data_IF_359892521073
#
_entry.id   IF_359892521073
#
_cell.length_a   1.000
_cell.length_b   1.000
_cell.length_c   1.000
_cell.angle_alpha   90.00
_cell.angle_beta   90.00
_cell.angle_gamma   90.00
#
_symmetry.space_group_name_H-M   'P 1'
#
loop_
_entity.id
_entity.type
_entity.pdbx_description
1 polymer ?
#
# COMPACT_ATOMS: atom_id res chain seq x y z
N UNK A 1 34.43 19.40 -12.21
CA UNK A 1 32.82 19.66 -13.12
C UNK A 1 32.73 18.48 -13.43
N UNK A 2 31.91 16.93 -13.06
CA UNK A 2 31.57 15.61 -13.56
C UNK A 2 30.69 15.90 -15.01
N UNK A 3 30.97 15.30 -15.92
CA UNK A 3 28.99 15.48 -16.22
C UNK A 3 28.46 14.06 -16.10
N UNK A 4 27.20 14.11 -15.28
CA UNK A 4 26.43 12.86 -14.82
C UNK A 4 26.17 12.09 -16.63
N UNK A 5 25.81 10.62 -16.73
CA UNK A 5 25.63 9.58 -17.42
C UNK A 5 24.03 10.27 -18.11
N UNK A 6 24.39 10.52 -19.41
CA UNK A 6 23.01 10.79 -20.63
C UNK A 6 22.01 9.14 -19.70
N UNK A 7 20.97 9.36 -19.22
CA UNK A 7 19.96 8.34 -18.75
C UNK A 7 18.35 8.84 -19.46
N UNK A 8 17.89 8.70 -20.50
CA UNK A 8 16.22 9.16 -20.44
C UNK A 8 16.06 10.80 -20.62
N UNK A 9 17.15 11.67 -21.18
CA UNK A 9 17.03 13.12 -21.27
C UNK A 9 17.44 13.91 -20.17
N UNK A 10 17.23 13.36 -18.63
CA UNK A 10 18.35 14.09 -17.89
C UNK A 10 20.02 14.98 -18.13
N UNK A 11 20.22 15.65 -17.42
CA UNK A 11 21.39 15.98 -17.82
C UNK A 11 21.67 16.87 -16.48
N UNK A 12 22.35 16.34 -15.76
CA UNK A 12 23.18 17.15 -14.75
C UNK A 12 24.92 17.17 -14.90
N UNK A 13 24.72 18.24 -13.65
CA UNK A 13 26.62 18.26 -13.34
C UNK A 13 26.86 18.07 -11.79
N UNK A 14 27.67 17.38 -11.14
CA UNK A 14 28.56 16.74 -10.24
C UNK A 14 29.35 17.90 -9.61
N UNK A 15 29.33 18.62 -8.59
CA UNK A 15 30.69 19.12 -8.17
C UNK A 15 31.06 18.59 -7.25
N UNK A 16 32.26 18.44 -6.84
CA UNK A 16 33.04 17.83 -5.92
C UNK A 16 33.71 18.86 -5.33
N UNK A 17 33.90 19.32 -4.03
CA UNK A 17 34.25 20.08 -2.70
C UNK A 17 35.14 19.36 -2.04
N UNK A 18 35.97 20.15 -1.76
CA UNK A 18 37.07 20.20 -0.21
C UNK A 18 36.99 21.35 0.96
N UNK A 19 37.01 21.16 1.82
CA UNK A 19 36.83 22.21 3.09
C UNK A 19 38.60 22.41 3.55
N UNK A 20 39.21 21.47 3.32
CA UNK A 20 40.47 21.03 3.37
C UNK A 20 41.25 21.57 2.46
N UNK A 21 41.14 21.92 1.48
CA UNK A 21 42.09 22.84 0.54
C UNK A 21 41.74 22.02 -1.05
N UNK A 22 42.38 21.95 -2.00
CA UNK A 22 42.20 21.76 -3.03
C UNK A 22 42.20 20.00 -3.15
N UNK A 23 41.65 19.35 -4.06
CA UNK A 23 41.53 17.92 -3.76
C UNK A 23 42.09 17.47 -5.47
N UNK A 24 43.05 16.96 -5.12
CA UNK A 24 43.22 16.73 -6.74
C UNK A 24 42.34 15.49 -7.03
N UNK A 25 41.87 16.11 -8.26
CA UNK A 25 40.74 15.74 -9.06
C UNK A 25 41.30 14.84 -9.89
N UNK A 26 42.62 14.47 -9.94
CA UNK A 26 43.61 13.79 -10.61
C UNK A 26 43.76 12.54 -10.30
N UNK A 27 43.71 12.20 -9.00
CA UNK A 27 44.00 11.36 -8.09
C UNK A 27 42.98 10.66 -8.01
N UNK A 28 41.80 10.66 -8.14
CA UNK A 28 40.03 9.61 -8.36
C UNK A 28 40.31 9.00 -9.55
N UNK A 29 39.76 7.74 -9.44
CA UNK A 29 39.76 6.68 -10.57
C UNK A 29 38.78 6.96 -10.46
N UNK A 30 38.74 7.33 -12.63
CA UNK A 30 37.06 7.70 -13.16
C UNK A 30 36.08 6.41 -13.39
N UNK A 31 36.78 5.33 -12.68
CA UNK A 31 35.76 3.54 -12.21
C UNK A 31 34.87 4.51 -11.19
N UNK A 32 36.04 5.09 -10.32
CA UNK A 32 34.96 5.63 -8.75
C UNK A 32 34.19 6.86 -9.11
N UNK A 33 34.09 8.03 -9.95
CA UNK A 33 33.85 8.98 -10.11
C UNK A 33 32.59 8.43 -10.76
N UNK A 34 32.76 7.66 -12.06
CA UNK A 34 31.62 7.44 -13.15
C UNK A 34 30.22 6.26 -11.99
N UNK A 35 30.91 5.44 -10.78
CA UNK A 35 30.33 4.85 -9.86
C UNK A 35 29.47 5.26 -9.00
N UNK A 36 29.85 6.75 -8.38
CA UNK A 36 29.24 7.53 -7.14
C UNK A 36 27.90 8.71 -8.66
N UNK A 37 28.28 8.65 -9.84
CA UNK A 37 27.89 9.52 -10.78
C UNK A 37 26.27 8.56 -10.94
N UNK A 38 26.53 7.13 -11.41
CA UNK A 38 25.53 6.38 -11.62
C UNK A 38 24.50 6.47 -10.39
N UNK A 39 24.99 6.42 -9.27
CA UNK A 39 24.58 5.83 -7.68
C UNK A 39 23.89 7.44 -7.71
N UNK A 40 24.10 8.87 -8.10
CA UNK A 40 23.44 9.71 -7.71
C UNK A 40 22.28 9.80 -8.79
N UNK A 41 22.93 9.60 -10.35
CA UNK A 41 21.79 9.41 -10.94
C UNK A 41 20.58 8.60 -10.94
N UNK A 42 20.62 7.37 -10.39
CA UNK A 42 19.38 6.36 -10.09
C UNK A 42 18.78 7.04 -8.66
N UNK A 43 19.14 7.69 -8.02
CA UNK A 43 18.77 8.40 -7.21
C UNK A 43 17.77 9.13 -7.04
N UNK A 44 18.47 10.02 -8.07
CA UNK A 44 17.58 11.43 -8.38
C UNK A 44 16.62 10.71 -9.32
N UNK A 45 17.08 9.49 -10.50
CA UNK A 45 15.61 9.11 -11.06
C UNK A 45 14.34 8.54 -10.03
N UNK A 46 14.91 7.64 -9.17
CA UNK A 46 13.73 7.45 -7.82
C UNK A 46 13.01 8.15 -7.09
N UNK A 47 13.58 9.45 -6.73
CA UNK A 47 12.93 10.51 -6.49
C UNK A 47 12.07 11.38 -7.71
N UNK A 48 12.24 11.32 -8.56
CA UNK A 48 11.60 11.82 -9.74
C UNK A 48 10.67 10.90 -10.28
N UNK A 49 10.64 9.52 -9.77
CA UNK A 49 9.74 9.06 -10.28
C UNK A 49 8.78 8.57 -8.99
N UNK A 50 9.01 8.84 -7.97
CA UNK A 50 8.11 8.78 -6.81
C UNK A 50 7.49 10.29 -6.77
N UNK A 51 7.62 11.19 -7.12
CA UNK A 51 7.18 12.23 -6.86
C UNK A 51 6.37 12.53 -8.20
N UNK A 52 6.39 11.83 -9.31
CA UNK A 52 5.50 11.43 -10.13
C UNK A 52 4.56 10.51 -9.82
N UNK A 53 4.25 9.56 -9.08
CA UNK A 53 3.44 8.93 -9.02
C UNK A 53 2.31 9.78 -7.82
N UNK A 54 3.20 10.17 -7.11
CA UNK A 54 2.69 10.99 -5.66
C UNK A 54 1.62 12.37 -6.40
N UNK A 55 2.13 13.26 -7.27
CA UNK A 55 1.23 13.91 -8.14
C UNK A 55 0.12 13.26 -9.27
N UNK A 56 0.29 12.30 -9.74
CA UNK A 56 -0.60 11.35 -9.99
C UNK A 56 -1.66 10.69 -9.16
N UNK A 57 -1.56 10.93 -7.46
CA UNK A 57 -2.56 10.13 -6.71
C UNK A 57 -2.61 8.93 -7.06
N UNK A 58 -1.31 8.52 -7.28
CA UNK A 58 -1.21 7.16 -7.81
C UNK A 58 -0.90 6.11 -6.37
N UNK A 59 -0.06 6.98 -5.57
CA UNK A 59 0.57 6.81 -4.47
C UNK A 59 0.05 7.60 -2.96
N UNK A 60 -0.37 6.76 -1.38
CA UNK A 60 -0.38 7.61 -0.36
C UNK A 60 0.71 8.00 -0.22
N UNK A 61 0.98 9.37 0.05
CA UNK A 61 2.09 9.86 0.59
C UNK A 61 2.78 9.93 2.31
N UNK A 62 1.56 9.69 3.09
CA UNK A 62 2.18 9.44 4.42
C UNK A 62 2.93 7.60 4.66
N UNK A 63 2.19 6.90 3.66
CA UNK A 63 2.49 5.34 3.41
C UNK A 63 3.73 4.92 2.67
N UNK A 64 3.66 5.67 1.68
CA UNK A 64 3.94 5.27 0.03
C UNK A 64 3.81 3.70 -0.67
N UNK A 65 2.12 3.40 0.19
CA UNK A 65 1.65 2.20 -0.70
C UNK A 65 0.63 3.05 -1.60
N UNK A 66 -0.06 2.71 -2.60
CA UNK A 66 -0.76 2.49 -3.18
C UNK A 66 -1.94 3.73 -2.62
N UNK A 67 -2.85 4.39 -3.57
CA UNK A 67 -3.51 5.24 -2.89
C UNK A 67 -4.96 4.61 -3.18
N UNK A 68 -6.13 5.20 -2.68
CA UNK A 68 -7.82 5.43 -2.75
C UNK A 68 -7.64 5.40 -4.45
N UNK A 69 -7.22 6.19 -5.11
CA UNK A 69 -7.29 6.31 -7.12
C UNK A 69 -6.72 5.06 -7.05
N UNK A 70 -5.85 4.70 -7.22
CA UNK A 70 -5.38 3.81 -7.67
C UNK A 70 -5.87 1.90 -7.52
N UNK A 71 -6.69 1.73 -6.62
CA UNK A 71 -6.96 1.25 -6.12
C UNK A 71 -8.45 0.92 -6.71
N UNK A 72 -9.38 2.43 -6.60
CA UNK A 72 -10.02 1.44 -7.50
C UNK A 72 -10.08 2.10 -8.91
N UNK A 73 -9.27 1.97 -9.32
CA UNK A 73 -9.21 1.60 -11.12
C UNK A 73 -8.51 -0.12 -11.00
N UNK A 74 -7.81 0.08 -10.48
CA UNK A 74 -7.44 -1.79 -10.24
C UNK A 74 -8.72 -2.58 -9.89
N UNK A 75 -9.95 -1.94 -9.17
CA UNK A 75 -10.81 -2.85 -9.11
C UNK A 75 -12.06 -2.69 -10.10
N UNK A 76 -11.97 -1.33 -10.97
CA UNK A 76 -12.58 -1.74 -12.80
C UNK A 76 -12.03 -2.39 -13.50
N UNK A 77 -10.22 -2.18 -13.19
CA UNK A 77 -10.05 -3.47 -14.57
C UNK A 77 -9.87 -4.93 -14.08
N UNK A 78 -10.14 -5.24 -12.90
CA UNK A 78 -10.56 -6.79 -12.51
C UNK A 78 -11.62 -6.98 -12.90
N UNK A 79 -12.85 -5.87 -12.54
CA UNK A 79 -14.43 -6.55 -12.96
C UNK A 79 -14.61 -7.09 -14.15
N UNK A 80 -13.71 -6.10 -15.15
CA UNK A 80 -13.72 -6.50 -16.62
C UNK A 80 -12.94 -7.81 -16.89
N UNK A 81 -11.35 -7.96 -15.88
CA UNK A 81 -10.70 -9.01 -16.17
C UNK A 81 -11.76 -10.49 -15.74
N UNK A 82 -12.09 -10.23 -14.69
CA UNK A 82 -13.33 -11.41 -14.45
C UNK A 82 -14.39 -12.15 -15.26
N UNK A 83 -15.04 -10.64 -15.76
CA UNK A 83 -15.89 -11.51 -17.00
C UNK A 83 -15.08 -12.04 -18.37
N UNK A 84 -14.36 -11.10 -18.28
CA UNK A 84 -13.69 -12.24 -19.77
C UNK A 84 -12.82 -13.25 -20.20
N UNK A 85 -12.34 -13.30 -18.29
CA UNK A 85 -11.93 -14.81 -18.38
C UNK A 85 -12.59 -15.92 -17.23
N UNK A 86 -13.64 -15.38 -16.91
CA UNK A 86 -14.73 -15.56 -16.17
C UNK A 86 -14.09 -16.35 -15.05
N UNK A 87 -13.38 -16.02 -14.23
CA UNK A 87 -12.24 -16.15 -12.89
C UNK A 87 -13.15 -15.35 -11.47
N UNK A 88 -13.11 -15.65 -10.29
CA UNK A 88 -13.60 -15.13 -9.41
C UNK A 88 -12.69 -13.85 -8.79
N UNK A 89 -13.12 -12.82 -8.04
CA UNK A 89 -12.01 -12.15 -7.52
C UNK A 89 -12.67 -11.94 -5.84
N UNK A 90 -11.73 -11.55 -5.08
CA UNK A 90 -12.25 -11.05 -3.55
C UNK A 90 -12.15 -9.79 -3.43
N UNK A 91 -12.39 -9.22 -2.71
CA UNK A 91 -11.83 -7.79 -2.33
C UNK A 91 -12.13 -8.06 -0.36
N UNK A 92 -10.96 -7.35 0.11
CA UNK A 92 -10.81 -7.53 1.62
C UNK A 92 -10.78 -5.65 1.45
N UNK A 93 -11.58 -5.34 2.81
CA UNK A 93 -11.36 -3.87 3.34
C UNK A 93 -10.69 -4.40 4.75
N UNK A 94 -10.00 -3.42 5.36
CA UNK A 94 -9.01 -4.05 6.84
C UNK A 94 -9.12 -2.40 6.84
N UNK A 95 -9.68 -2.19 8.69
CA UNK A 95 -9.38 -1.11 9.53
C UNK A 95 -8.77 -1.67 10.31
N UNK A 96 -8.20 -0.76 11.37
CA UNK A 96 -7.10 -0.50 12.50
C UNK A 96 -8.53 0.05 13.46
N UNK A 97 -8.65 -0.96 14.30
CA UNK A 97 -9.34 -1.04 15.50
C UNK A 97 -8.89 0.44 16.54
N UNK A 98 -9.76 1.01 16.86
CA UNK A 98 -9.56 2.06 18.16
C UNK A 98 -8.36 2.81 17.98
N UNK A 99 -8.09 2.81 16.22
CA UNK A 99 -7.14 4.14 16.62
C UNK A 99 -7.16 5.32 16.92
N UNK A 100 -8.04 5.94 17.05
CA UNK A 100 -8.11 7.36 17.41
C UNK A 100 -7.98 7.35 19.24
N UNK A 101 -8.06 6.19 20.32
CA UNK A 101 -8.32 5.62 21.72
C UNK A 101 -6.24 5.66 21.55
N UNK A 102 -5.63 5.09 20.23
CA UNK A 102 -4.40 4.98 20.90
C UNK A 102 -3.37 6.60 20.38
N UNK A 103 -4.24 7.38 19.60
CA UNK A 103 -3.91 8.95 18.91
C UNK A 103 -4.20 9.86 20.25
N UNK A 104 -5.39 9.36 20.73
CA UNK A 104 -5.14 10.33 22.14
C UNK A 104 -4.52 10.07 23.51
N UNK A 105 -4.36 8.13 23.82
CA UNK A 105 -3.32 8.04 24.72
C UNK A 105 -1.94 8.33 24.84
N UNK A 106 -1.36 8.21 23.52
CA UNK A 106 -0.36 7.99 23.10
C UNK A 106 0.36 8.80 22.00
N UNK A 107 -0.40 9.98 21.76
CA UNK A 107 -0.11 10.63 20.40
C UNK A 107 -0.17 10.35 18.99
N UNK A 108 -0.43 11.27 18.24
CA UNK A 108 -0.49 11.02 16.90
C UNK A 108 0.73 10.06 15.95
N UNK A 109 1.93 10.71 16.72
CA UNK A 109 3.16 9.68 16.21
C UNK A 109 2.63 7.89 16.16
N UNK A 110 2.50 7.82 17.59
CA UNK A 110 2.08 6.55 17.58
C UNK A 110 1.31 5.93 16.97
N UNK A 111 -0.01 6.54 16.31
CA UNK A 111 -0.99 6.09 15.53
C UNK A 111 -0.29 5.87 14.37
N UNK A 112 0.34 6.78 13.97
CA UNK A 112 0.81 6.50 12.46
C UNK A 112 2.49 5.52 12.39
N UNK A 113 2.66 5.22 13.63
CA UNK A 113 3.45 3.86 13.68
C UNK A 113 2.87 2.50 13.78
N UNK A 114 1.63 2.42 14.31
CA UNK A 114 0.49 1.36 14.49
C UNK A 114 0.04 1.02 13.24
N UNK A 115 -0.11 2.34 12.14
CA UNK A 115 -0.72 2.28 10.96
C UNK A 115 0.53 1.49 10.06
N UNK A 116 1.71 2.11 10.22
CA UNK A 116 2.86 1.67 9.10
C UNK A 116 3.02 0.44 9.66
N UNK A 117 2.84 -0.27 10.91
CA UNK A 117 3.21 -1.48 11.53
C UNK A 117 1.88 -2.39 10.99
N UNK A 118 0.71 -2.30 11.05
CA UNK A 118 -0.32 -2.76 10.51
C UNK A 118 0.13 -2.90 8.85
N UNK A 119 0.19 -1.64 8.06
CA UNK A 119 -0.05 -1.74 6.29
C UNK A 119 1.33 -2.95 6.00
N UNK A 120 2.57 -2.70 7.01
CA UNK A 120 3.97 -3.18 6.53
C UNK A 120 3.18 -5.13 6.25
N UNK A 121 2.29 -5.20 7.79
CA UNK A 121 2.20 -6.83 7.86
C UNK A 121 0.96 -7.21 7.06
N UNK A 122 -0.09 -6.31 6.41
CA UNK A 122 -0.61 -6.80 5.41
C UNK A 122 -0.03 -7.08 4.36
N UNK A 123 0.62 -6.40 3.88
CA UNK A 123 1.36 -6.25 2.66
C UNK A 123 2.27 -7.57 2.43
N UNK A 124 2.75 -7.64 3.84
CA UNK A 124 3.70 -9.69 4.10
C UNK A 124 2.81 -10.18 3.44
N UNK A 125 1.55 -10.27 3.63
CA UNK A 125 1.00 -11.50 3.84
C UNK A 125 0.03 -11.73 2.25
N UNK A 126 0.08 -10.40 1.43
CA UNK A 126 -0.47 -10.24 -0.01
C UNK A 126 0.63 -10.85 -0.96
N UNK A 127 0.12 -11.33 -2.29
CA UNK A 127 1.19 -11.95 -3.57
C UNK A 127 1.18 -10.73 -4.64
N UNK A 128 2.50 -10.63 -5.30
CA UNK A 128 2.58 -9.93 -6.30
C UNK A 128 1.72 -9.42 -7.17
N UNK A 129 0.52 -10.61 -7.37
CA UNK A 129 -0.58 -10.53 -8.37
C UNK A 129 -1.81 -10.13 -7.44
N UNK A 130 -1.62 -9.22 -6.27
CA UNK A 130 -2.61 -9.00 -5.40
C UNK A 130 -2.49 -7.36 -5.44
N UNK A 131 -3.29 -6.40 -5.23
CA UNK A 131 -3.03 -5.28 -5.39
C UNK A 131 -3.55 -4.72 -3.82
N UNK A 132 -2.81 -4.13 -2.78
CA UNK A 132 -2.78 -3.37 -1.74
C UNK A 132 -2.89 -1.70 -1.85
N UNK A 133 -3.75 -1.37 -1.16
CA UNK A 133 -3.83 0.09 -0.83
C UNK A 133 -3.75 0.71 0.25
N UNK A 134 -3.48 1.83 0.66
CA UNK A 134 -4.48 2.91 1.65
C UNK A 134 -5.83 3.07 1.37
N UNK A 135 -7.30 3.59 1.77
CA UNK A 135 -8.35 3.86 1.19
C UNK A 135 -8.37 4.80 1.94
N UNK A 136 -8.40 5.05 3.30
CA UNK A 136 -8.42 6.22 4.32
C UNK A 136 -7.36 6.81 5.34
N UNK A 137 -7.68 7.29 6.00
CA UNK A 137 -6.62 7.84 7.54
C UNK A 137 -6.17 5.99 8.47
N UNK A 138 -7.45 5.56 8.49
CA UNK A 138 -7.01 3.96 9.27
C UNK A 138 -7.46 2.81 8.02
N UNK A 139 -7.78 3.36 6.91
CA UNK A 139 -8.35 2.08 6.14
C UNK A 139 -7.46 1.59 5.28
N UNK A 140 -7.61 0.21 5.02
CA UNK A 140 -6.65 -0.78 3.77
C UNK A 140 -7.49 -1.21 2.78
N UNK A 141 -7.06 -1.40 1.90
CA UNK A 141 -7.95 -2.59 1.30
C UNK A 141 -6.67 -3.65 -0.02
N UNK A 142 -7.29 -4.97 0.03
CA UNK A 142 -6.57 -5.44 -0.92
C UNK A 142 -7.30 -6.14 -1.69
N UNK A 143 -6.84 -6.47 -2.73
CA UNK A 143 -7.79 -6.95 -4.28
C UNK A 143 -6.69 -8.54 -4.33
N UNK A 144 -7.96 -9.28 -4.74
CA UNK A 144 -7.58 -10.58 -5.12
C UNK A 144 -7.82 -11.06 -6.52
N UNK A 145 -7.32 -11.03 -7.06
CA UNK A 145 -7.30 -11.52 -8.19
C UNK A 145 -7.55 -13.31 -8.71
N UNK A 146 -8.68 -13.58 -9.27
CA UNK A 146 -9.01 -15.22 -9.17
C UNK A 146 -9.25 -15.76 -8.02
N UNK A 147 -9.62 -15.11 -7.51
CA UNK A 147 -9.57 -15.47 -5.86
C UNK A 147 -11.07 -15.97 -5.45
N UNK A 148 -11.38 -17.05 -4.74
CA UNK A 148 -12.99 -17.02 -4.40
C UNK A 148 -13.08 -16.54 -2.52
N UNK A 149 -14.21 -15.59 -2.20
CA UNK A 149 -14.09 -15.66 -1.01
C UNK A 149 -13.85 -16.45 0.21
N UNK A 150 -13.60 -18.07 -0.20
CA UNK A 150 -13.09 -18.69 0.81
C UNK A 150 -12.12 -18.79 0.88
N UNK A 151 -10.85 -18.62 0.16
CA UNK A 151 -9.28 -18.45 0.35
C UNK A 151 -9.11 -16.81 0.98
N UNK A 152 -10.00 -15.95 0.53
CA UNK A 152 -10.21 -14.85 0.73
C UNK A 152 -10.24 -14.42 2.55
N UNK A 153 -11.10 -15.17 3.06
CA UNK A 153 -11.38 -15.71 4.11
C UNK A 153 -10.16 -16.56 5.03
N UNK A 154 -9.52 -17.01 4.53
CA UNK A 154 -8.18 -17.84 5.39
C UNK A 154 -7.25 -16.40 5.11
N UNK A 155 -7.07 -15.58 3.99
CA UNK A 155 -5.66 -14.47 4.01
C UNK A 155 -6.49 -13.50 4.72
N UNK A 156 -8.16 -13.37 5.73
CA UNK A 156 -8.03 -12.71 6.41
C UNK A 156 -7.89 -13.09 8.07
N UNK A 157 -7.96 -14.66 8.42
CA UNK A 157 -7.95 -14.95 9.29
C UNK A 157 -6.27 -14.76 9.58
N UNK A 158 -4.89 -15.11 8.93
CA UNK A 158 -3.76 -14.69 8.79
C UNK A 158 -3.45 -13.73 9.26
N UNK A 159 -3.72 -12.51 8.95
CA UNK A 159 -4.07 -11.05 8.97
C UNK A 159 -4.44 -10.40 10.42
N UNK A 160 -5.59 -10.92 10.95
CA UNK A 160 -6.21 -11.09 12.42
C UNK A 160 -5.21 -11.78 13.33
N UNK A 161 -4.17 -12.87 13.02
CA UNK A 161 -3.62 -13.62 13.89
C UNK A 161 -2.10 -12.70 13.79
N UNK A 162 -1.87 -12.38 12.77
CA UNK A 162 -0.42 -11.68 12.47
C UNK A 162 -0.83 -10.25 13.62
N UNK A 163 -1.93 -9.66 13.04
CA UNK A 163 -2.22 -8.12 14.02
C UNK A 163 -2.08 -7.76 15.28
N UNK A 164 -2.21 -9.46 15.93
CA UNK A 164 -2.56 -9.72 17.40
C UNK A 164 -1.48 -10.03 17.95
N UNK A 165 -0.29 -10.28 16.90
CA UNK A 165 0.79 -10.89 17.90
C UNK A 165 1.96 -9.72 17.77
N UNK A 166 1.62 -8.04 16.91
CA UNK A 166 2.60 -7.07 17.13
C UNK A 166 2.65 -6.48 18.05
N UNK A 167 3.27 -6.68 19.08
CA UNK A 167 3.78 -5.34 20.01
C UNK A 167 3.93 -3.84 19.66
N UNK A 168 3.12 -2.78 19.90
CA UNK A 168 2.83 -1.73 19.47
C UNK A 168 3.87 -0.96 20.31
N UNK A 169 5.07 -0.92 19.92
CA UNK A 169 6.58 -0.04 20.32
C UNK A 169 5.79 0.89 21.16
N UNK A 170 4.85 1.76 20.11
CA UNK A 170 4.66 3.26 20.19
C UNK A 170 3.39 3.05 21.45
N UNK A 171 2.90 2.16 22.29
CA UNK A 171 2.46 2.81 23.86
C UNK A 171 3.46 1.94 24.45
N UNK A 172 3.99 3.50 25.26
CA UNK A 172 5.35 3.36 26.34
C UNK A 172 5.06 2.30 27.69
N UNK A 173 4.48 1.06 27.45
CA UNK A 173 4.38 0.32 28.47
C UNK A 173 3.91 -1.33 27.54
N UNK A 174 3.97 -0.91 25.87
CA UNK A 174 4.34 -2.13 25.62
C UNK A 174 3.08 -3.25 25.23
N UNK A 175 2.30 -2.96 25.98
CA UNK A 175 1.09 -4.04 26.39
C UNK A 175 -0.34 -3.39 25.28
N UNK A 176 -0.22 -2.50 24.44
CA UNK A 176 -0.88 -2.14 23.35
C UNK A 176 -1.54 -3.28 22.10
N UNK A 177 -2.02 -3.80 22.34
CA UNK A 177 -2.26 -4.91 21.26
C UNK A 177 -3.20 -4.22 20.46
N UNK A 178 -2.94 -3.85 18.97
CA UNK A 178 -4.24 -3.20 17.81
C UNK A 178 -4.47 -4.47 17.43
N UNK A 179 -5.97 -4.33 17.33
CA UNK A 179 -6.34 -5.20 16.27
C UNK A 179 -6.87 -4.88 14.74
N UNK A 180 -7.41 -5.31 14.05
CA UNK A 180 -8.29 -4.95 13.26
C UNK A 180 -9.39 -5.90 12.61
N UNK A 181 -10.04 -4.48 11.66
CA UNK A 181 -11.68 -5.32 11.27
C UNK A 181 -11.74 -5.57 10.14
N UNK A 182 -11.80 -6.53 9.54
CA UNK A 182 -11.91 -7.06 8.16
C UNK A 182 -13.30 -7.01 7.68
N UNK A 183 -13.46 -6.23 6.01
CA UNK A 183 -14.88 -6.92 5.82
C UNK A 183 -14.71 -7.40 4.22
N UNK A 184 -15.28 -8.49 3.68
CA UNK A 184 -14.83 -9.78 2.41
C UNK A 184 -15.96 -9.33 1.88
N UNK A 185 -16.09 -9.47 0.93
CA UNK A 185 -16.79 -8.80 -0.52
C UNK A 185 -16.15 -10.05 -1.75
N UNK A 186 -16.86 -11.03 -2.26
CA UNK A 186 -16.91 -11.80 -3.36
C UNK A 186 -17.38 -10.94 -5.03
N UNK A 187 -16.55 -11.20 -5.55
CA UNK A 187 -17.29 -11.61 -7.19
C UNK A 187 -17.10 -11.97 -7.90
N UNK A 188 -18.30 -12.94 -8.19
CA UNK A 188 -18.77 -14.31 -9.33
C UNK A 188 -19.02 -13.43 -10.36
N UNK A 189 -17.77 -13.91 -11.26
CA UNK A 189 -18.21 -13.51 -13.06
C UNK A 189 -19.55 -14.03 -13.08
N UNK A 190 -20.46 -15.14 -12.51
CA UNK A 190 -21.54 -15.02 -13.09
C UNK A 190 -22.72 -14.30 -13.05
N UNK A 191 -22.64 -13.06 -12.10
CA UNK A 191 -23.57 -12.02 -11.65
C UNK A 191 -23.22 -11.05 -12.25
N UNK A 192 -22.35 -10.95 -13.34
CA UNK A 192 -21.39 -9.74 -13.98
C UNK A 192 -22.74 -8.92 -15.12
N UNK A 193 -22.92 -7.39 -15.02
CA UNK A 193 -23.66 -7.26 -16.02
C UNK A 193 -22.94 -6.69 -17.11
N UNK A 194 -23.79 -6.21 -17.90
CA UNK A 194 -23.31 -6.37 -19.46
C UNK A 194 -21.91 -4.97 -19.37
N UNK A 195 -21.21 -4.58 -20.29
CA UNK A 195 -19.83 -4.10 -20.24
C UNK A 195 -19.58 -2.44 -19.50
N UNK A 196 -20.94 -2.02 -19.95
CA UNK A 196 -21.67 -0.27 -19.71
C UNK A 196 -21.46 -0.14 -18.29
N UNK A 197 -22.30 -1.17 -17.83
CA UNK A 197 -22.65 -1.01 -16.13
C UNK A 197 -20.99 -1.65 -15.09
N UNK A 198 -20.21 -2.05 -15.86
CA UNK A 198 -19.44 -2.22 -14.89
C UNK A 198 -18.52 -1.64 -14.32
N UNK A 199 -18.66 -0.27 -14.16
CA UNK A 199 -18.17 0.87 -13.71
C UNK A 199 -18.96 0.81 -11.95
N UNK A 200 -19.95 1.05 -12.23
CA UNK A 200 -21.09 0.93 -11.12
C UNK A 200 -20.98 -0.20 -10.25
N UNK A 201 -20.65 -1.43 -10.80
CA UNK A 201 -20.42 -3.15 -10.25
C UNK A 201 -18.54 -2.67 -9.45
N UNK A 202 -18.13 -2.46 -9.88
CA UNK A 202 -16.52 -1.78 -8.45
C UNK A 202 -17.21 -1.56 -7.74
N UNK A 203 -17.88 -0.02 -8.03
CA UNK A 203 -18.30 0.75 -6.74
C UNK A 203 -19.02 0.06 -5.78
N UNK A 204 -19.92 -0.84 -6.25
CA UNK A 204 -21.37 -1.52 -5.25
C UNK A 204 -20.27 -2.82 -4.76
N UNK A 205 -19.52 -3.41 -5.19
CA UNK A 205 -18.16 -4.57 -4.93
C UNK A 205 -17.49 -3.77 -3.67
N UNK A 206 -16.74 -2.59 -4.02
CA UNK A 206 -16.30 -1.92 -2.71
C UNK A 206 -17.31 -1.82 -1.50
N UNK A 207 -18.67 -1.28 -1.86
CA UNK A 207 -19.47 -0.97 -1.16
C UNK A 207 -19.89 -1.99 -0.37
N UNK A 208 -20.24 -3.03 -1.02
CA UNK A 208 -20.49 -4.56 0.17
C UNK A 208 -19.17 -4.77 0.91
N UNK A 209 -18.10 -5.09 0.43
CA UNK A 209 -16.98 -4.99 1.78
C UNK A 209 -16.93 -4.11 2.23
N UNK A 210 -16.87 -2.42 2.42
CA UNK A 210 -17.25 -1.68 3.34
C UNK A 210 -18.69 -2.54 4.54
N UNK A 211 -19.57 -2.57 4.01
CA UNK A 211 -20.99 -2.94 4.87
C UNK A 211 -20.67 -4.51 5.50
N UNK A 212 -19.82 -5.48 5.01
CA UNK A 212 -18.94 -6.36 5.84
C UNK A 212 -18.65 -5.77 7.01
N UNK A 213 -17.46 -5.16 6.72
CA UNK A 213 -16.58 -4.39 7.64
C UNK A 213 -17.27 -3.93 8.57
N UNK A 214 -18.46 -2.67 8.50
CA UNK A 214 -18.71 -2.05 9.64
C UNK A 214 -19.64 -3.45 10.29
N UNK A 215 -19.92 -4.05 9.56
CA UNK A 215 -20.81 -5.29 10.79
C UNK A 215 -20.00 -5.94 11.85
N UNK A 216 -18.63 -6.11 11.38
CA UNK A 216 -17.27 -6.98 12.01
C UNK A 216 -16.80 -5.90 13.07
N UNK A 217 -16.96 -4.51 13.35
CA UNK A 217 -16.74 -3.36 14.37
C UNK A 217 -18.23 -3.65 14.75
N UNK A 218 -19.38 -3.36 14.60
CA UNK A 218 -20.46 -3.53 15.40
C UNK A 218 -20.54 -4.52 16.19
N UNK A 219 -19.83 -5.96 15.91
CA UNK A 219 -19.94 -7.65 15.94
C UNK A 219 -18.76 -7.47 17.57
N UNK A 220 -18.01 -5.88 17.57
CA UNK A 220 -16.91 -5.89 18.67
C UNK A 220 -15.51 -5.21 18.02
N UNK A 221 -15.41 -5.92 16.86
CA UNK A 221 -13.98 -5.89 16.13
C UNK A 221 -12.61 -6.92 16.02
N UNK A 222 -12.15 -7.26 16.30
CA UNK A 222 -11.22 -7.92 15.99
C UNK A 222 -11.63 -9.49 15.14
N UNK A 223 -12.28 -8.96 13.79
CA UNK A 223 -12.39 -10.22 12.90
C UNK A 223 -12.59 -10.11 11.73
N UNK A 224 -13.33 -10.70 10.75
CA UNK A 224 -13.56 -10.43 9.51
C UNK A 224 -14.87 -10.75 9.42
N UNK A 225 -15.82 -10.30 8.20
CA UNK A 225 -17.50 -10.69 8.00
C UNK A 225 -17.11 -10.47 6.35
N UNK A 226 -18.01 -12.10 5.76
CA UNK A 226 -18.20 -12.16 4.47
C UNK A 226 -19.69 -11.66 3.99
N UNK A 227 -19.90 -10.96 2.98
CA UNK A 227 -21.00 -10.98 2.18
C UNK A 227 -21.10 -11.08 0.90
#
# INVERSE_FOLDING_TARGET
MLPLPRSGGATGVYNIGSRKGPVAVAALEPAWLDHIAAQVLASAERLLHRARLLRAGVVDPLTGWNSRHYFLARMREQVAASARHREPASCLVIDVDRLGAINEKHGIAAGDAALLEIGNLVEAQVRASDSFARLGEDEYAVLLPATRPEFAVQLAGRILAAARAVPVESTRDGRGLVTVSIGIAGLDPADLPAADERKATADEWLARAHSALHQAKRAGGDRHVTC
#
